data_IF_875822932085
#
_entry.id   IF_875822932085
#
_cell.length_a   1.000
_cell.length_b   1.000
_cell.length_c   1.000
_cell.angle_alpha   90.00
_cell.angle_beta   90.00
_cell.angle_gamma   90.00
#
_symmetry.space_group_name_H-M   'P 1'
#
loop_
_entity.id
_entity.type
_entity.pdbx_description
1 polymer ?
#
# COMPACT_ATOMS: atom_id res chain seq x y z
N UNK A 1 -10.24 -10.07 13.16
CA UNK A 1 -10.73 -9.14 12.36
C UNK A 1 -10.19 -8.77 11.37
N UNK A 2 -10.74 -8.01 10.40
CA UNK A 2 -9.84 -8.03 9.06
C UNK A 2 -9.64 -6.65 9.16
N UNK A 3 -8.18 -6.70 8.69
CA UNK A 3 -7.39 -5.65 8.40
C UNK A 3 -6.76 -5.73 6.79
N UNK A 4 -6.68 -4.21 6.82
CA UNK A 4 -6.22 -4.14 5.50
C UNK A 4 -4.72 -2.78 5.06
N UNK A 5 -3.57 -3.10 4.29
CA UNK A 5 -2.95 -2.34 4.15
C UNK A 5 -2.67 -1.81 3.03
N UNK A 6 -2.49 -0.42 2.57
CA UNK A 6 -1.94 -0.28 0.68
C UNK A 6 -0.67 -0.51 1.07
N UNK A 7 0.23 -0.33 -0.07
CA UNK A 7 1.72 -0.82 -0.56
C UNK A 7 2.57 0.30 -0.62
N UNK A 8 2.09 1.11 -1.72
CA UNK A 8 2.93 2.22 -2.04
C UNK A 8 2.73 3.53 -0.46
N UNK A 9 3.48 3.73 0.13
CA UNK A 9 4.08 5.20 0.68
C UNK A 9 3.20 4.66 1.92
N UNK A 10 2.82 3.34 1.93
CA UNK A 10 2.10 3.16 3.23
C UNK A 10 2.86 2.44 3.92
N UNK A 11 3.59 0.90 3.50
CA UNK A 11 4.59 -0.37 3.67
C UNK A 11 5.17 -0.35 3.17
N UNK A 12 5.75 0.59 2.00
CA UNK A 12 7.33 0.76 1.43
C UNK A 12 6.86 2.16 1.03
N UNK A 13 7.77 2.81 1.29
CA UNK A 13 8.11 4.27 0.87
C UNK A 13 8.35 3.81 -0.67
N UNK A 14 8.03 4.26 -1.92
CA UNK A 14 8.13 4.37 -3.07
C UNK A 14 8.61 5.55 -3.39
N UNK A 15 9.91 5.76 -4.24
CA UNK A 15 10.01 6.70 -5.09
C UNK A 15 9.57 6.72 -7.13
N UNK A 16 8.76 7.16 -7.55
CA UNK A 16 8.59 7.14 -9.16
C UNK A 16 9.30 8.07 -9.80
N UNK A 17 9.54 7.03 -10.92
CA UNK A 17 10.62 7.69 -11.89
C UNK A 17 9.84 7.99 -13.17
N UNK A 18 9.48 9.09 -13.51
CA UNK A 18 9.25 9.50 -14.66
C UNK A 18 9.63 9.61 -16.11
N UNK A 19 9.01 9.67 -16.98
CA UNK A 19 9.72 9.66 -18.36
C UNK A 19 9.70 11.47 -18.87
N UNK A 20 10.29 11.96 -20.43
CA UNK A 20 9.87 13.18 -20.81
C UNK A 20 8.47 13.18 -20.65
N UNK A 21 7.62 12.62 -20.89
CA UNK A 21 6.31 13.06 -21.38
C UNK A 21 5.14 13.06 -19.64
N UNK A 22 6.10 12.73 -18.29
CA UNK A 22 5.59 12.48 -17.55
C UNK A 22 5.24 11.63 -17.27
N UNK A 23 5.12 10.14 -17.77
CA UNK A 23 4.41 9.24 -17.79
C UNK A 23 5.60 8.25 -16.38
N UNK A 24 4.79 7.44 -16.16
CA UNK A 24 5.66 6.50 -15.10
C UNK A 24 6.49 5.72 -15.64
N UNK A 25 7.37 5.56 -15.66
CA UNK A 25 8.94 5.15 -16.26
C UNK A 25 8.71 3.58 -15.61
N UNK A 26 9.02 4.06 -14.30
CA UNK A 26 9.64 2.62 -12.74
C UNK A 26 9.30 3.76 -11.77
N UNK A 27 8.95 2.57 -10.37
CA UNK A 27 8.70 2.47 -9.26
C UNK A 27 9.84 2.16 -8.42
N UNK A 28 10.50 2.53 -7.87
CA UNK A 28 11.45 1.96 -7.02
C UNK A 28 10.95 2.11 -5.31
N UNK A 29 11.94 1.26 -4.87
CA UNK A 29 11.93 1.60 -3.13
C UNK A 29 12.76 2.18 -2.59
N UNK A 30 12.37 3.14 -1.44
CA UNK A 30 13.05 3.99 -0.93
C UNK A 30 13.06 3.90 0.24
N UNK A 31 12.88 2.47 0.78
CA UNK A 31 12.56 2.11 2.39
C UNK A 31 11.70 1.55 2.58
N UNK A 32 11.65 1.31 3.86
CA UNK A 32 10.21 0.66 4.69
C UNK A 32 9.18 1.34 5.37
N UNK A 33 8.28 2.04 5.81
CA UNK A 33 7.49 2.64 6.64
C UNK A 33 7.69 1.99 8.07
N UNK A 34 8.60 2.61 9.00
CA UNK A 34 8.83 1.87 10.34
C UNK A 34 7.71 2.73 11.28
N UNK A 35 6.89 3.04 10.55
CA UNK A 35 5.60 3.16 11.64
C UNK A 35 4.33 2.16 11.15
N UNK A 36 4.09 1.59 10.08
CA UNK A 36 3.38 1.02 9.54
C UNK A 36 3.58 -0.11 9.72
N UNK A 37 4.90 -1.02 9.60
CA UNK A 37 5.49 -2.01 9.24
C UNK A 37 5.16 -3.03 10.36
N UNK A 38 5.49 -2.24 11.64
CA UNK A 38 5.23 -3.05 13.05
C UNK A 38 3.95 -3.53 13.29
N UNK A 39 2.66 -2.29 12.87
CA UNK A 39 1.23 -3.08 12.86
C UNK A 39 1.10 -3.87 12.13
N UNK A 40 1.53 -3.86 10.61
CA UNK A 40 1.55 -5.42 10.01
C UNK A 40 2.24 -6.44 10.47
N UNK A 41 2.96 -6.72 11.20
CA UNK A 41 3.63 -7.61 11.96
C UNK A 41 2.77 -8.23 12.98
N UNK A 42 2.30 -7.18 13.89
CA UNK A 42 2.01 -7.34 15.07
C UNK A 42 0.71 -7.94 14.84
N UNK A 43 -0.18 -7.37 13.43
CA UNK A 43 -1.75 -8.12 13.42
C UNK A 43 -1.45 -9.38 12.81
N UNK A 44 -0.25 -9.69 12.04
CA UNK A 44 -0.04 -10.84 11.70
C UNK A 44 0.42 -12.04 13.04
N UNK A 45 0.61 -11.54 13.79
CA UNK A 45 1.31 -12.01 14.80
C UNK A 45 -0.29 -12.65 15.81
N UNK A 46 -0.89 -11.55 15.79
CA UNK A 46 -2.59 -11.42 16.44
C UNK A 46 -3.76 -12.88 15.73
N UNK A 47 -3.02 -13.19 14.84
CA UNK A 47 -3.81 -14.25 14.03
C UNK A 47 -5.07 -12.98 13.45
N UNK A 48 -5.18 -12.10 12.83
CA UNK A 48 -5.93 -11.39 12.12
C UNK A 48 -5.99 -11.72 10.71
N UNK A 49 -6.86 -11.47 10.01
CA UNK A 49 -7.37 -12.25 8.23
C UNK A 49 -6.85 -10.23 7.86
N UNK A 50 -5.45 -10.58 7.59
CA UNK A 50 -4.74 -9.58 6.26
C UNK A 50 -4.83 -9.10 5.43
N UNK A 51 -4.81 -8.62 4.39
CA UNK A 51 -4.83 -8.17 2.98
C UNK A 51 -4.25 -6.95 2.18
N UNK A 52 -3.61 -7.44 1.55
CA UNK A 52 -2.91 -5.67 0.85
C UNK A 52 -3.75 -5.37 0.11
N UNK A 53 -4.17 -4.29 -0.21
CA UNK A 53 -4.79 -3.98 -1.28
C UNK A 53 -4.49 -2.32 -1.65
N UNK A 54 -4.73 -2.71 -3.14
CA UNK A 54 -3.36 -1.53 -3.75
C UNK A 54 -3.81 -1.14 -5.21
N UNK A 55 -3.72 -0.18 -5.71
CA UNK A 55 -4.21 0.84 -6.76
C UNK A 55 -3.30 -0.11 -8.30
N UNK A 56 -2.11 -0.59 -7.57
CA UNK A 56 -0.90 -0.85 -8.50
C UNK A 56 -1.80 -1.98 -9.60
N UNK A 57 -1.26 -1.64 -11.11
CA UNK A 57 -1.83 -2.87 -12.15
C UNK A 57 -1.22 -4.08 -11.66
N UNK A 58 -1.73 -5.04 -11.74
CA UNK A 58 -1.39 -6.47 -11.56
C UNK A 58 -0.52 -6.68 -12.51
N UNK A 59 -0.77 -6.75 -14.51
CA UNK A 59 -0.01 -6.62 -15.32
C UNK A 59 1.63 -6.19 -15.15
N UNK A 60 1.64 -5.26 -14.44
CA UNK A 60 3.28 -4.79 -14.60
C UNK A 60 3.94 -4.36 -13.19
N UNK A 61 2.67 -4.74 -12.20
CA UNK A 61 3.39 -5.04 -10.57
C UNK A 61 3.64 -5.83 -9.74
N UNK A 62 2.39 -6.56 -10.27
CA UNK A 62 2.55 -8.28 -9.41
C UNK A 62 3.76 -8.40 -8.93
N UNK A 63 5.12 -9.11 -9.82
CA UNK A 63 6.01 -9.65 -9.18
C UNK A 63 6.56 -8.76 -8.49
N UNK A 64 6.96 -7.45 -8.30
CA UNK A 64 7.36 -6.47 -7.93
C UNK A 64 6.79 -6.24 -6.17
N UNK A 65 5.58 -6.02 -6.20
CA UNK A 65 4.66 -6.01 -4.90
C UNK A 65 4.72 -7.76 -4.57
N UNK A 66 4.91 -9.08 -4.57
CA UNK A 66 5.09 -9.92 -4.28
C UNK A 66 6.41 -10.20 -3.84
N UNK A 67 7.15 -9.83 -4.53
CA UNK A 67 8.86 -9.79 -4.07
C UNK A 67 9.38 -9.71 -3.03
N UNK A 68 8.19 -8.08 -2.83
CA UNK A 68 8.86 -7.14 -1.42
C UNK A 68 8.11 -7.98 -0.40
N UNK A 69 6.97 -8.33 -0.93
CA UNK A 69 6.20 -9.18 0.53
C UNK A 69 6.78 -10.27 0.83
N UNK A 70 7.45 -11.16 0.09
CA UNK A 70 8.28 -12.22 0.40
C UNK A 70 9.05 -12.06 1.21
N UNK A 71 10.17 -11.19 1.00
CA UNK A 71 11.40 -10.69 1.08
C UNK A 71 11.22 -10.60 2.45
N UNK A 72 10.25 -9.43 3.56
CA UNK A 72 9.68 -8.87 4.42
C UNK A 72 9.11 -10.72 5.32
N UNK A 73 9.13 -11.78 4.43
CA UNK A 73 8.74 -12.77 5.16
C UNK A 73 6.94 -12.67 5.50
N UNK A 74 6.36 -12.25 4.85
CA UNK A 74 5.00 -12.20 5.24
C UNK A 74 4.07 -12.41 4.41
N UNK A 75 4.67 -12.50 2.80
CA UNK A 75 3.33 -13.22 1.91
C UNK A 75 3.11 -14.52 2.04
N UNK A 76 3.42 -15.49 3.16
CA UNK A 76 2.84 -16.70 3.38
C UNK A 76 1.55 -16.93 4.00
N UNK A 77 1.53 -15.19 5.37
CA UNK A 77 0.64 -14.66 6.06
C UNK A 77 -0.41 -14.53 5.97
N UNK A 78 -0.48 -13.92 4.71
CA UNK A 78 -1.16 -12.85 4.16
C UNK A 78 -2.77 -13.71 4.12
N UNK A 79 -3.63 -13.49 4.24
CA UNK A 79 -5.17 -13.54 3.11
C UNK A 79 -5.03 -13.76 1.95
N UNK A 80 -4.70 -12.44 1.47
CA UNK A 80 -4.75 -12.10 0.50
C UNK A 80 -3.77 -10.95 -0.11
N UNK A 81 -3.73 -11.05 -1.82
CA UNK A 81 -2.71 -9.31 -2.30
C UNK A 81 -4.00 -8.82 -3.17
N UNK A 82 -4.80 -7.92 -3.50
CA UNK A 82 -5.52 -7.08 -4.24
C UNK A 82 -5.07 -6.61 -4.91
N UNK A 83 -5.11 -6.08 -6.42
CA UNK A 83 -4.58 -5.00 -7.49
C UNK A 83 -5.76 -4.76 -7.92
N UNK A 84 -5.91 -3.01 -7.78
CA UNK A 84 -7.44 -2.87 -8.16
C UNK A 84 -7.12 -1.78 -9.41
N UNK A 85 -6.17 -1.86 -10.07
CA UNK A 85 -5.93 -1.33 -11.41
C UNK A 85 -6.12 -0.04 -11.77
N UNK A 86 -5.68 0.79 -10.58
CA UNK A 86 -6.39 2.33 -10.69
C UNK A 86 -7.31 2.40 -10.34
N UNK A 87 -8.16 1.45 -9.45
CA UNK A 87 -9.61 2.36 -9.63
C UNK A 87 -9.44 2.44 -7.62
N UNK A 88 -10.43 3.23 -7.12
CA UNK A 88 -10.75 3.36 -5.24
C UNK A 88 -10.43 1.95 -5.35
N UNK A 89 -10.13 1.84 -3.60
CA UNK A 89 -10.51 0.45 -3.32
C UNK A 89 -11.86 0.21 -2.01
N UNK A 90 -12.82 1.26 -2.10
CA UNK A 90 -14.19 1.20 -1.33
C UNK A 90 -14.65 -0.31 -1.93
N UNK A 91 -14.74 -0.44 -3.10
CA UNK A 91 -15.47 -1.81 -3.52
C UNK A 91 -14.71 -3.33 -2.84
N UNK A 92 -13.45 -2.93 -3.04
CA UNK A 92 -12.68 -4.29 -2.91
C UNK A 92 -12.58 -4.39 -1.16
N UNK A 93 -12.52 -3.48 -0.60
CA UNK A 93 -12.62 -3.53 0.90
C UNK A 93 -13.99 -3.92 1.32
N UNK A 94 -15.09 -3.57 0.98
CA UNK A 94 -16.65 -3.95 1.06
C UNK A 94 -16.49 -5.40 0.90
N UNK A 95 -16.50 -5.93 -0.03
CA UNK A 95 -16.02 -7.16 -0.51
C UNK A 95 -15.07 -8.20 0.37
N UNK A 96 -14.32 -7.53 0.80
CA UNK A 96 -13.22 -8.13 1.96
C UNK A 96 -13.63 -7.94 3.32
N UNK A 97 -14.80 -7.30 3.71
CA UNK A 97 -15.29 -7.54 5.02
C UNK A 97 -14.16 -6.24 5.99
N UNK A 98 -13.47 -5.38 5.52
CA UNK A 98 -12.44 -4.67 5.84
C UNK A 98 -12.73 -3.89 7.08
N UNK A 99 -12.40 -3.87 8.27
CA UNK A 99 -13.09 -3.57 9.63
C UNK A 99 -12.05 -2.43 9.56
N UNK A 100 -10.45 -2.17 9.52
CA UNK A 100 -9.60 -1.37 9.50
C UNK A 100 -8.94 -1.25 7.94
N UNK A 101 -8.37 -0.13 7.45
CA UNK A 101 -7.34 0.18 6.56
C UNK A 101 -6.59 1.45 6.82
N UNK A 102 -5.15 1.18 6.53
CA UNK A 102 -4.24 1.34 6.78
C UNK A 102 -3.67 1.98 4.77
N UNK A 103 -3.68 3.04 5.02
CA UNK A 103 -3.16 4.09 3.97
C UNK A 103 -2.30 5.12 3.58
N UNK A 104 -2.13 5.86 2.77
CA UNK A 104 -1.36 7.13 2.78
C UNK A 104 -1.98 8.24 2.25
N UNK A 105 -3.23 7.63 1.56
CA UNK A 105 -4.12 8.34 0.49
C UNK A 105 -5.09 9.43 1.30
N UNK A 106 -5.46 10.58 1.48
CA UNK A 106 -6.33 11.02 2.64
C UNK A 106 -7.74 10.66 1.27
N UNK A 107 -7.93 10.81 0.26
CA UNK A 107 -8.97 9.96 -0.83
C UNK A 107 -9.56 8.94 -0.64
N UNK A 108 -8.31 7.57 -0.50
CA UNK A 108 -9.10 6.16 0.12
C UNK A 108 -9.70 6.55 1.35
N UNK A 109 -9.37 7.33 2.45
CA UNK A 109 -9.35 6.81 3.59
C UNK A 109 -11.02 8.09 3.61
N UNK A 110 -11.05 9.38 2.59
CA UNK A 110 -12.41 9.51 2.82
C UNK A 110 -13.67 8.52 2.18
N UNK A 111 -13.48 7.71 1.39
CA UNK A 111 -14.23 6.70 0.92
C UNK A 111 -14.16 5.60 1.56
N UNK A 112 -14.27 5.03 2.72
CA UNK A 112 -14.40 4.29 3.35
C UNK A 112 -15.64 3.41 3.09
N UNK A 113 -15.65 1.99 3.14
CA UNK A 113 -17.47 1.19 3.45
C UNK A 113 -17.41 1.25 4.82
N UNK A 114 -19.24 1.53 5.11
CA UNK A 114 -19.50 1.38 6.52
C UNK A 114 -18.26 0.63 7.17
N UNK A 115 -18.60 0.77 8.59
CA UNK A 115 -17.55 -0.35 9.66
C UNK A 115 -16.16 -0.24 8.87
N UNK A 116 -15.70 0.47 8.22
CA UNK A 116 -14.90 0.32 8.46
C UNK A 116 -13.45 1.55 8.72
N UNK A 117 -12.82 1.43 9.87
CA UNK A 117 -11.71 2.54 10.03
C UNK A 117 -10.84 2.55 9.32
N UNK A 118 -10.78 4.06 9.07
CA UNK A 118 -8.83 4.42 8.42
C UNK A 118 -7.86 4.80 9.19
N UNK A 119 -6.59 4.44 9.03
CA UNK A 119 -5.59 4.52 9.63
C UNK A 119 -4.57 5.64 8.77
N UNK A 120 -4.20 6.72 8.59
CA UNK A 120 -3.26 7.74 8.25
C UNK A 120 -2.06 6.95 8.41
N UNK A 121 -1.06 6.29 6.71
CA UNK A 121 0.43 6.50 7.06
C UNK A 121 0.96 7.92 6.84
N UNK A 122 2.11 8.02 7.59
CA UNK A 122 2.85 8.86 7.42
C UNK A 122 3.93 8.74 6.78
N UNK A 123 3.89 9.94 5.96
CA UNK A 123 4.82 9.95 4.87
C UNK A 123 6.17 9.97 4.89
N UNK A 124 6.77 9.85 4.15
CA UNK A 124 8.31 9.53 4.35
C UNK A 124 8.76 11.19 4.51
N UNK A 125 9.67 11.16 5.91
CA UNK A 125 10.05 12.78 6.24
C UNK A 125 10.46 13.39 5.60
N UNK A 126 11.88 13.23 4.54
CA UNK A 126 12.55 14.08 3.42
C UNK A 126 11.54 14.24 2.31
N UNK A 127 9.97 14.03 2.09
CA UNK A 127 9.53 14.28 1.12
C UNK A 127 8.91 15.64 1.67
N UNK A 128 8.43 16.29 2.90
CA UNK A 128 7.91 17.34 3.15
C UNK A 128 6.64 17.55 2.99
N UNK A 129 5.52 15.85 3.07
CA UNK A 129 4.17 15.47 2.80
C UNK A 129 3.77 15.31 1.51
N UNK A 130 4.70 15.59 0.48
CA UNK A 130 4.73 14.94 -0.53
C UNK A 130 4.73 13.07 -0.45
N UNK A 131 3.79 12.69 -1.52
CA UNK A 131 3.54 11.31 -1.27
C UNK A 131 4.39 10.52 -2.09
N UNK A 132 5.09 11.39 -3.51
CA UNK A 132 6.17 10.37 -4.29
C UNK A 132 7.38 11.48 -4.49
N UNK A 133 8.14 10.71 -4.84
CA UNK A 133 9.60 12.11 -5.01
C UNK A 133 9.44 11.08 -6.82
N UNK A 134 10.21 12.44 -7.76
CA UNK A 134 10.61 12.22 -8.52
C UNK A 134 11.95 12.44 -8.60
N UNK A 135 12.64 11.01 -8.90
CA UNK A 135 14.25 10.85 -8.70
C UNK A 135 14.99 10.76 -9.79
N UNK A 136 14.12 10.82 -11.38
CA UNK A 136 14.99 10.94 -12.41
C UNK A 136 14.27 12.16 -13.17
N UNK A 137 14.71 13.14 -13.88
CA UNK A 137 14.11 14.00 -14.73
C UNK A 137 14.59 13.75 -16.02
N UNK A 138 15.55 13.35 -15.97
CA UNK A 138 16.36 13.55 -17.52
C UNK A 138 16.60 13.47 -18.42
#
# INVERSE_FOLDING_TARGET
MVLTFDFDDTLRWTAVIRDADGDIEDMVPAGVNPHIMPLLHAALDRGDEVHIVTTRHAHRWREDTLSHLREWGVLDRLAGVHFTDGALKRDTLAALGATVHHDDDPEELADLPAGCRGVLAPLHPSWGGVEEVEISGN
#
